data_IF_235593010796
#
_entry.id   IF_235593010796
#
_cell.length_a   1.000
_cell.length_b   1.000
_cell.length_c   1.000
_cell.angle_alpha   90.00
_cell.angle_beta   90.00
_cell.angle_gamma   90.00
#
_symmetry.space_group_name_H-M   'P 1'
#
loop_
_entity.id
_entity.type
_entity.pdbx_description
1 polymer ?
#
# COMPACT_ATOMS: atom_id res chain seq x y z
N UNK A 1 18.96 5.34 11.26
CA UNK A 1 18.86 5.21 10.28
C UNK A 1 17.00 4.95 9.62
N UNK A 2 16.90 4.90 8.34
CA UNK A 2 15.34 4.53 8.01
C UNK A 2 15.17 3.52 6.73
N UNK A 3 14.49 2.94 7.87
CA UNK A 3 14.09 1.72 6.71
C UNK A 3 12.79 2.14 5.41
N UNK A 4 12.55 2.24 4.69
CA UNK A 4 11.61 2.48 3.72
C UNK A 4 10.91 1.43 2.99
N UNK A 5 9.53 1.57 3.12
CA UNK A 5 8.61 0.91 2.53
C UNK A 5 8.16 1.19 1.52
N UNK A 6 8.20 0.67 0.16
CA UNK A 6 7.46 1.92 -0.99
C UNK A 6 5.85 1.31 -1.64
N UNK A 7 5.50 1.73 -1.81
CA UNK A 7 3.71 1.23 -2.28
C UNK A 7 2.53 1.82 -2.64
N UNK A 8 1.77 1.37 -3.66
CA UNK A 8 0.70 2.14 -3.24
C UNK A 8 -0.50 2.34 -2.62
N UNK A 9 -0.36 0.79 -1.95
CA UNK A 9 -1.75 0.61 -0.78
C UNK A 9 -2.75 0.85 -1.43
N UNK A 10 -3.22 0.20 -1.94
CA UNK A 10 -4.35 0.54 -2.73
C UNK A 10 -5.62 -0.74 -2.35
N UNK A 11 -6.22 -1.39 -1.18
CA UNK A 11 -5.63 -0.58 -0.02
C UNK A 11 -4.61 -1.35 0.65
N UNK A 12 -4.54 -0.99 1.82
CA UNK A 12 -2.83 -1.92 2.92
C UNK A 12 -3.67 -2.83 2.74
N UNK A 13 -2.64 -4.07 2.67
CA UNK A 13 -3.61 -5.26 3.00
C UNK A 13 -2.20 -6.40 3.81
N UNK A 14 -2.46 -7.04 3.64
CA UNK A 14 -1.67 -8.59 4.97
C UNK A 14 -0.85 -8.72 3.94
N UNK A 15 0.01 -8.87 2.77
CA UNK A 15 0.87 -8.56 2.39
C UNK A 15 1.83 -7.12 2.51
N UNK A 16 1.27 -6.04 1.92
CA UNK A 16 2.04 -5.07 3.06
C UNK A 16 2.14 -5.17 4.66
N UNK A 17 1.76 -5.38 4.98
CA UNK A 17 1.70 -5.28 6.55
C UNK A 17 2.87 -6.62 6.99
N UNK A 18 2.83 -7.56 6.26
CA UNK A 18 4.18 -8.37 6.32
C UNK A 18 5.34 -8.00 5.85
N UNK A 19 5.59 -6.76 5.11
CA UNK A 19 6.64 -6.39 4.14
C UNK A 19 7.12 -5.31 5.32
N UNK A 20 5.74 -4.02 6.38
CA UNK A 20 5.79 -3.42 6.95
C UNK A 20 6.86 -3.61 8.49
N UNK A 21 6.04 -4.97 8.83
CA UNK A 21 6.79 -5.96 10.00
C UNK A 21 8.06 -6.15 10.02
N UNK A 22 8.64 -6.95 8.64
CA UNK A 22 9.75 -7.07 8.55
C UNK A 22 10.71 -5.90 8.32
N UNK A 23 10.14 -4.61 8.11
CA UNK A 23 11.30 -3.30 8.60
C UNK A 23 11.48 -3.30 9.86
N UNK A 24 9.88 -2.93 10.26
CA UNK A 24 10.43 -3.10 11.76
C UNK A 24 10.60 -3.66 12.88
N UNK A 25 11.12 -5.23 12.38
CA UNK A 25 11.71 -6.16 12.62
C UNK A 25 13.09 -5.72 12.34
N UNK A 26 13.81 -5.37 11.48
CA UNK A 26 15.15 -4.38 11.27
C UNK A 26 15.72 -3.54 11.95
N UNK A 27 14.79 -2.87 11.99
CA UNK A 27 15.08 -1.27 12.89
C UNK A 27 15.36 -1.62 14.51
N UNK A 28 16.33 -0.68 14.06
CA UNK A 28 16.59 -0.51 15.87
C UNK A 28 16.25 0.53 16.71
N UNK A 29 16.28 0.41 18.11
CA UNK A 29 15.48 1.81 18.72
C UNK A 29 15.77 3.12 18.23
N UNK A 30 16.84 3.72 17.25
CA UNK A 30 17.01 4.99 16.72
C UNK A 30 16.39 5.06 15.32
N UNK A 31 16.28 3.58 14.59
CA UNK A 31 15.73 3.93 13.77
C UNK A 31 14.15 4.23 13.27
N UNK A 32 13.90 4.67 12.00
CA UNK A 32 12.44 4.90 11.51
C UNK A 32 12.05 3.80 10.19
N UNK A 33 11.15 3.40 10.58
CA UNK A 33 10.19 2.98 9.19
C UNK A 33 9.71 3.61 9.00
N UNK A 34 9.71 3.68 7.34
CA UNK A 34 9.12 4.99 6.46
C UNK A 34 8.18 4.11 5.70
N UNK A 35 6.73 4.62 5.67
CA UNK A 35 6.05 4.01 4.60
C UNK A 35 5.68 5.03 3.91
N UNK A 36 6.36 4.93 2.22
CA UNK A 36 5.94 5.97 0.91
C UNK A 36 4.75 5.52 0.13
N UNK A 37 3.97 6.44 0.44
CA UNK A 37 2.87 6.15 -0.33
C UNK A 37 2.90 6.64 -1.90
N UNK A 38 3.00 5.70 -2.98
CA UNK A 38 3.38 5.89 -4.07
C UNK A 38 2.03 6.77 -5.01
N UNK A 39 2.18 7.15 -6.49
CA UNK A 39 0.87 7.89 -6.70
C UNK A 39 -0.20 8.11 -5.70
N UNK A 40 0.63 9.46 -5.36
CA UNK A 40 -0.12 10.04 -3.99
C UNK A 40 -1.42 11.30 -4.18
N UNK A 41 -0.98 11.92 -5.68
CA UNK A 41 -1.84 12.92 -6.16
C UNK A 41 -3.17 12.14 -7.41
N UNK A 42 -2.78 10.74 -7.89
CA UNK A 42 -3.56 10.40 -8.95
C UNK A 42 -5.15 10.47 -8.86
N UNK A 43 -6.01 10.63 -9.75
CA UNK A 43 -7.35 10.33 -10.08
C UNK A 43 -7.60 9.36 -9.10
N UNK A 44 -9.30 9.68 -8.76
CA UNK A 44 -9.84 8.45 -8.29
C UNK A 44 -10.34 7.69 -9.50
N UNK A 45 -9.96 5.98 -9.67
CA UNK A 45 -10.30 5.02 -10.71
C UNK A 45 -10.10 3.73 -10.28
N UNK A 46 -10.72 2.81 -10.87
CA UNK A 46 -11.02 1.77 -10.41
C UNK A 46 -9.61 1.09 -9.69
N UNK A 47 -8.33 1.69 -10.21
CA UNK A 47 -6.79 0.64 -9.94
C UNK A 47 -6.45 1.87 -8.65
N UNK A 48 -7.37 3.21 -8.58
CA UNK A 48 -6.65 3.87 -7.74
C UNK A 48 -7.93 4.04 -7.13
N UNK A 49 -8.41 3.85 -6.20
CA UNK A 49 -9.87 4.07 -5.79
C UNK A 49 -10.11 5.01 -4.55
N UNK A 50 -9.00 5.04 -4.06
CA UNK A 50 -8.58 6.12 -2.68
C UNK A 50 -7.45 6.72 -2.59
N UNK A 51 -7.84 8.27 -2.18
CA UNK A 51 -6.95 8.77 -2.20
C UNK A 51 -5.51 8.65 -1.36
N UNK A 52 -4.21 10.12 -1.57
CA UNK A 52 -3.20 9.15 -0.90
C UNK A 52 -3.51 9.44 0.12
N UNK A 53 -4.41 10.70 0.89
CA UNK A 53 -5.00 11.26 2.52
C UNK A 53 -5.57 9.48 2.65
N UNK A 54 -6.42 9.17 2.49
CA UNK A 54 -7.41 8.03 2.46
C UNK A 54 -6.57 6.69 2.83
N UNK A 55 -5.66 6.47 2.30
CA UNK A 55 -4.15 5.62 2.12
C UNK A 55 -3.05 5.62 3.28
N UNK A 56 -2.97 7.21 3.70
CA UNK A 56 -2.48 6.97 4.75
C UNK A 56 -3.31 7.11 5.74
N UNK A 57 -4.25 7.23 6.41
CA UNK A 57 -5.43 7.29 7.45
C UNK A 57 -5.43 5.44 7.89
N UNK A 58 -5.54 4.63 6.89
CA UNK A 58 -5.64 3.18 6.55
C UNK A 58 -4.66 2.82 7.67
N UNK A 59 -3.12 3.18 6.92
CA UNK A 59 -1.69 2.94 7.40
C UNK A 59 -1.81 3.29 8.61
N UNK A 60 -1.95 4.49 9.03
CA UNK A 60 -1.36 5.33 10.61
C UNK A 60 -2.66 4.86 11.52
N UNK A 61 -3.91 4.11 10.98
CA UNK A 61 -4.76 3.44 11.99
C UNK A 61 -4.69 1.86 12.52
N UNK A 62 -3.77 1.27 11.58
CA UNK A 62 -3.16 0.27 10.96
C UNK A 62 -2.56 0.17 12.47
N UNK A 63 -0.97 1.11 12.39
CA UNK A 63 0.27 1.11 13.29
C UNK A 63 0.90 2.61 13.00
N UNK A 64 0.44 2.96 14.32
CA UNK A 64 1.45 4.34 14.69
C UNK A 64 2.77 4.43 14.85
N UNK A 65 3.57 3.25 14.89
CA UNK A 65 4.82 3.53 14.89
C UNK A 65 5.43 3.57 13.73
N UNK A 66 5.06 3.72 12.59
CA UNK A 66 5.64 4.14 10.88
C UNK A 66 5.01 5.78 10.72
N UNK A 67 6.09 6.23 10.26
CA UNK A 67 5.98 7.43 9.34
C UNK A 67 5.47 7.15 8.50
N UNK A 68 4.37 8.00 7.48
CA UNK A 68 3.53 8.16 6.52
C UNK A 68 4.10 9.12 5.36
N UNK A 69 4.61 8.54 4.50
CA UNK A 69 4.74 9.68 3.17
C UNK A 69 4.26 9.60 2.02
N UNK A 70 3.21 10.66 1.26
CA UNK A 70 3.10 10.64 0.68
C UNK A 70 3.73 11.09 -0.73
N UNK A 71 3.91 10.38 -1.79
CA UNK A 71 5.01 10.88 -3.28
C UNK A 71 4.06 10.70 -4.21
N UNK A 72 3.85 11.90 -4.92
CA UNK A 72 3.38 12.43 -6.39
C UNK A 72 4.11 11.65 -7.25
N UNK A 73 3.56 11.12 -7.91
CA UNK A 73 4.05 10.39 -10.02
C UNK A 73 4.37 11.79 -10.40
N UNK A 74 5.39 11.45 -11.18
CA UNK A 74 6.56 12.58 -11.85
C UNK A 74 6.43 11.67 -13.18
N UNK A 75 6.16 12.38 -14.50
CA UNK A 75 6.14 11.54 -15.59
C UNK A 75 7.63 11.52 -16.24
N UNK A 76 8.85 11.19 -15.01
CA UNK A 76 10.10 11.07 -15.90
C UNK A 76 10.79 9.35 -14.64
N UNK A 77 10.68 8.49 -14.91
CA UNK A 77 11.52 7.70 -14.76
C UNK A 77 12.55 7.52 -14.38
N UNK A 78 13.61 8.30 -15.01
CA UNK A 78 14.73 7.73 -14.64
C UNK A 78 15.27 8.74 -13.53
N UNK A 79 14.49 10.39 -13.57
CA UNK A 79 14.62 10.92 -11.90
C UNK A 79 13.66 10.54 -10.74
N UNK A 80 12.84 8.98 -11.08
CA UNK A 80 11.97 8.70 -10.12
C UNK A 80 12.31 8.66 -8.53
N UNK A 81 13.67 8.18 -8.70
CA UNK A 81 13.87 7.62 -7.69
C UNK A 81 14.75 9.08 -6.78
N UNK A 82 15.23 9.37 -7.32
CA UNK A 82 15.73 11.09 -6.66
C UNK A 82 13.92 12.32 -6.13
N UNK A 83 13.51 11.66 -6.90
CA UNK A 83 12.21 12.62 -6.20
C UNK A 83 11.52 11.66 -5.67
N UNK A 84 11.51 10.57 -5.22
CA UNK A 84 10.92 10.17 -4.02
C UNK A 84 11.46 10.09 -2.95
N UNK A 85 13.13 10.61 -3.01
CA UNK A 85 14.41 10.46 -1.99
C UNK A 85 13.95 11.99 -0.72
N UNK A 86 13.38 12.70 -1.97
CA UNK A 86 13.09 14.17 -1.39
C UNK A 86 11.87 14.01 -0.23
N UNK A 87 10.35 13.12 -0.29
CA UNK A 87 9.86 12.95 0.59
C UNK A 87 10.35 11.70 1.71
N UNK A 88 10.66 10.57 1.34
CA UNK A 88 11.47 9.25 2.91
C UNK A 88 12.92 9.88 2.94
N UNK A 89 13.39 10.67 2.35
CA UNK A 89 14.80 10.58 2.59
C UNK A 89 15.41 9.74 2.42
N UNK A 90 16.88 9.74 3.39
CA UNK A 90 17.79 8.28 2.37
C UNK A 90 17.39 7.04 3.49
N UNK A 91 17.99 6.05 3.23
CA UNK A 91 17.50 4.97 4.15
C UNK A 91 18.36 3.87 3.11
N UNK A 92 17.97 2.51 3.51
CA UNK A 92 17.78 1.16 3.07
C UNK A 92 15.99 0.91 2.56
N UNK A 93 15.78 0.68 1.29
CA UNK A 93 14.49 -0.01 0.64
C UNK A 93 14.36 -1.38 1.48
N UNK A 94 13.24 -1.49 1.86
CA UNK A 94 12.65 -3.28 2.21
C UNK A 94 11.41 -3.50 1.45
N UNK A 95 12.09 -4.41 -0.06
CA UNK A 95 10.86 -4.52 -0.75
C UNK A 95 10.50 -5.83 -1.42
N UNK A 96 9.50 -6.14 -1.66
CA UNK A 96 9.31 -7.81 -1.96
C UNK A 96 8.85 -7.56 -3.76
N UNK A 97 9.25 -6.47 -4.08
CA UNK A 97 9.13 -6.61 -6.03
C UNK A 97 10.56 -6.21 -5.75
N UNK A 98 10.71 -6.69 -7.41
CA UNK A 98 12.12 -7.12 -7.96
C UNK A 98 12.36 -5.97 -9.23
N UNK A 99 11.26 -5.33 -9.46
CA UNK A 99 11.89 -4.25 -10.13
C UNK A 99 11.85 -2.88 -9.68
N UNK A 100 11.17 -2.83 -8.21
CA UNK A 100 11.37 -1.63 -7.51
C UNK A 100 12.57 -1.36 -6.91
N UNK A 101 13.20 -2.89 -6.64
CA UNK A 101 14.74 -2.96 -6.20
C UNK A 101 15.64 -3.36 -7.12
N UNK A 102 15.48 -3.26 -8.13
CA UNK A 102 16.34 -3.39 -9.27
C UNK A 102 16.61 -1.90 -9.66
N UNK A 103 15.22 -1.03 -10.10
CA UNK A 103 15.39 0.56 -9.98
C UNK A 103 15.96 1.96 -8.92
N UNK A 104 16.06 1.29 -7.71
CA UNK A 104 16.80 1.53 -6.34
C UNK A 104 17.93 1.05 -6.19
N UNK A 105 18.58 -0.20 -7.09
CA UNK A 105 20.13 -0.45 -6.79
C UNK A 105 20.83 0.21 -8.21
N UNK A 106 20.15 0.48 -8.99
CA UNK A 106 20.80 1.70 -10.22
C UNK A 106 20.76 2.81 -9.88
N UNK A 107 20.31 3.55 -8.85
CA UNK A 107 20.65 4.18 -8.18
C UNK A 107 21.28 4.18 -7.03
N UNK A 108 22.09 3.93 -6.63
CA UNK A 108 23.01 2.88 -5.46
C UNK A 108 22.68 2.91 -4.15
N UNK A 109 21.46 2.26 -4.23
CA UNK A 109 20.40 2.29 -3.14
C UNK A 109 21.04 1.24 -2.11
N UNK A 110 20.80 0.84 -1.17
CA UNK A 110 20.74 -0.26 -0.31
C UNK A 110 19.85 -0.86 -0.50
N UNK A 111 19.17 -2.26 -0.93
CA UNK A 111 18.00 -2.56 -0.83
C UNK A 111 17.93 -4.30 -0.02
N UNK A 112 16.57 -4.23 0.86
CA UNK A 112 16.82 -5.63 1.27
C UNK A 112 15.29 -6.49 0.51
N UNK A 113 15.48 -7.09 -0.19
CA UNK A 113 14.76 -8.03 -0.93
C UNK A 113 14.25 -8.94 0.10
N UNK A 114 12.82 -8.77 0.40
CA UNK A 114 11.95 -9.60 1.42
C UNK A 114 11.23 -11.12 0.56
N UNK A 115 11.30 -12.20 0.65
CA UNK A 115 10.19 -13.18 -0.08
C UNK A 115 8.98 -13.14 0.64
N UNK A 116 8.06 -12.48 -0.29
CA UNK A 116 6.59 -12.50 0.09
C UNK A 116 6.09 -14.34 -0.52
N UNK A 117 6.08 -15.24 0.71
CA UNK A 117 5.13 -16.63 0.32
C UNK A 117 3.99 -15.76 -0.03
N UNK A 118 3.15 -16.93 -1.20
CA UNK A 118 1.94 -16.58 -1.30
C UNK A 118 1.50 -15.56 -2.18
N UNK A 119 2.66 -14.67 -2.72
CA UNK A 119 1.92 -13.49 -3.66
C UNK A 119 0.96 -12.89 -3.95
N UNK A 120 0.46 -14.38 -4.74
CA UNK A 120 -0.86 -14.01 -5.31
C UNK A 120 -2.10 -13.80 -4.96
N UNK A 121 -1.96 -14.26 -3.25
CA UNK A 121 -3.43 -13.86 -2.62
C UNK A 121 -2.79 -12.47 -2.17
N UNK A 122 -2.08 -11.58 -2.69
CA UNK A 122 -1.88 -10.28 -2.06
C UNK A 122 -1.89 -9.48 -3.36
N UNK A 123 -2.46 -9.97 -4.24
CA UNK A 123 -2.07 -8.83 -5.26
C UNK A 123 -3.71 -7.71 -5.05
N UNK A 124 -3.32 -6.76 -5.04
CA UNK A 124 -3.84 -5.38 -4.53
C UNK A 124 -5.22 -5.04 -5.84
N UNK A 125 -4.94 -6.26 -7.01
CA UNK A 125 -6.17 -5.83 -7.71
C UNK A 125 -7.40 -6.75 -7.31
N UNK A 126 -7.01 -8.15 -6.90
CA UNK A 126 -8.12 -9.36 -6.72
C UNK A 126 -8.78 -8.81 -5.32
N UNK A 127 -7.77 -8.01 -4.56
CA UNK A 127 -8.45 -7.84 -3.63
C UNK A 127 -9.43 -6.43 -3.27
N UNK A 128 -9.22 -5.93 -4.55
CA UNK A 128 -10.14 -4.84 -5.35
C UNK A 128 -11.13 -5.20 -6.04
N UNK A 129 -11.45 -5.92 -6.94
CA UNK A 129 -12.07 -6.83 -7.62
C UNK A 129 -13.06 -7.36 -6.19
N UNK A 130 -12.34 -8.04 -4.97
CA UNK A 130 -13.65 -9.00 -3.90
C UNK A 130 -14.02 -7.28 -3.19
N UNK A 131 -13.55 -6.68 -3.22
CA UNK A 131 -14.31 -5.73 -2.10
C UNK A 131 -15.18 -4.77 -3.16
N UNK A 132 -15.02 -4.96 -4.49
CA UNK A 132 -16.68 -4.56 -5.03
C UNK A 132 -17.18 -4.95 -5.43
N UNK A 133 -17.32 -6.40 -5.46
CA UNK A 133 -18.03 -7.56 -4.85
C UNK A 133 -19.45 -7.67 -3.48
N UNK A 134 -18.58 -6.79 -2.76
CA UNK A 134 -19.23 -6.66 -1.01
C UNK A 134 -19.79 -5.29 -1.10
N UNK A 135 -19.69 -4.29 -2.45
CA UNK A 135 -19.42 -2.98 -2.18
C UNK A 135 -21.23 -2.32 -2.02
N UNK A 136 -21.95 -3.40 -1.93
CA UNK A 136 -23.27 -2.72 -2.30
C UNK A 136 -24.45 -4.07 -1.17
N UNK A 137 -23.06 -4.97 0.03
CA UNK A 137 -23.77 -5.62 0.40
C UNK A 137 -23.63 -4.92 1.88
N UNK A 138 -25.41 -5.47 2.66
CA UNK A 138 -25.36 -5.01 4.00
C UNK A 138 -25.53 -5.03 5.15
N UNK A 139 -25.06 -6.47 5.16
CA UNK A 139 -24.55 -7.61 6.14
C UNK A 139 -23.29 -7.32 6.51
N UNK A 140 -22.99 -6.45 7.28
CA UNK A 140 -21.17 -5.68 7.44
C UNK A 140 -20.43 -6.78 8.21
N UNK A 141 -21.23 -8.07 8.80
CA UNK A 141 -20.27 -9.34 9.41
C UNK A 141 -19.86 -10.30 8.36
N UNK A 142 -21.23 -10.46 7.16
CA UNK A 142 -20.37 -10.78 5.87
C UNK A 142 -19.11 -10.46 5.19
N UNK A 143 -19.14 -9.12 5.16
CA UNK A 143 -18.09 -8.50 4.98
C UNK A 143 -16.93 -8.50 5.58
N UNK A 144 -16.54 -8.51 7.02
CA UNK A 144 -15.91 -8.71 7.64
C UNK A 144 -15.08 -9.94 7.41
N UNK A 145 -15.80 -10.94 7.09
CA UNK A 145 -15.31 -12.74 7.32
C UNK A 145 -14.81 -12.61 6.03
N UNK A 146 -15.10 -12.29 4.70
CA UNK A 146 -14.42 -12.29 3.48
C UNK A 146 -13.48 -11.48 3.03
N UNK A 147 -13.23 -10.58 3.77
CA UNK A 147 -12.23 -9.58 3.53
C UNK A 147 -11.31 -9.44 4.67
N UNK A 148 -11.49 -10.31 5.94
CA UNK A 148 -10.58 -10.84 7.00
C UNK A 148 -9.15 -11.64 6.24
N UNK A 149 -9.24 -12.23 5.62
CA UNK A 149 -8.23 -12.89 4.76
C UNK A 149 -7.41 -12.61 4.27
N UNK A 150 -7.28 -11.30 3.51
CA UNK A 150 -6.84 -9.92 3.10
C UNK A 150 -6.53 -8.88 3.58
N UNK A 151 -7.28 -8.40 4.10
CA UNK A 151 -6.94 -7.01 4.94
C UNK A 151 -6.99 -7.45 6.46
N UNK A 152 -6.09 -6.21 6.96
CA UNK A 152 -6.16 -5.92 8.31
C UNK A 152 -7.94 -5.55 9.19
N UNK A 153 -8.10 -6.23 10.19
CA UNK A 153 -8.98 -5.58 10.67
C UNK A 153 -9.60 -3.97 10.80
N UNK A 154 -8.64 -3.29 11.20
CA UNK A 154 -8.77 -1.96 10.96
C UNK A 154 -8.71 -1.34 9.47
N UNK A 155 -8.70 -1.85 8.79
CA UNK A 155 -8.66 -1.48 7.26
C UNK A 155 -9.93 -1.53 7.04
N UNK A 156 -10.36 -2.72 7.50
CA UNK A 156 -12.12 -3.63 7.29
C UNK A 156 -13.11 -2.10 7.78
N UNK A 157 -12.46 -2.14 8.99
CA UNK A 157 -13.44 -1.46 10.01
C UNK A 157 -13.80 0.26 9.09
N UNK A 158 -11.79 0.98 8.42
CA UNK A 158 -12.55 2.67 8.67
C UNK A 158 -12.88 2.25 6.87
N UNK A 159 -13.04 1.27 6.02
CA UNK A 159 -13.74 1.05 4.92
C UNK A 159 -15.17 1.10 5.00
N UNK A 160 -15.68 0.05 6.01
CA UNK A 160 -16.69 0.33 6.36
C UNK A 160 -17.36 1.76 7.08
N UNK A 161 -16.87 1.87 7.69
CA UNK A 161 -17.18 3.36 8.28
C UNK A 161 -17.34 4.20 7.75
N UNK A 162 -16.27 4.58 6.80
CA UNK A 162 -16.05 5.92 5.53
C UNK A 162 -16.95 5.87 4.55
N UNK A 163 -18.18 4.62 4.61
CA UNK A 163 -18.70 3.86 3.37
C UNK A 163 -17.61 3.99 2.13
N UNK A 164 -16.54 3.54 2.41
CA UNK A 164 -15.57 3.74 1.41
C UNK A 164 -15.51 2.42 0.44
N UNK A 165 -16.11 1.46 0.53
CA UNK A 165 -16.30 0.64 0.21
C UNK A 165 -17.44 0.81 -1.63
N UNK A 166 -18.77 1.41 -0.93
CA UNK A 166 -19.61 1.78 -2.08
C UNK A 166 -18.73 2.72 -3.24
N UNK A 167 -17.87 3.28 -2.61
CA UNK A 167 -17.20 3.98 -4.23
C UNK A 167 -16.66 2.99 -5.37
N UNK A 168 -16.44 2.15 -4.59
CA UNK A 168 -16.26 0.43 -5.97
C UNK A 168 -17.29 0.33 -6.96
N UNK A 169 -18.63 0.28 -6.65
CA UNK A 169 -19.91 0.44 -7.05
C UNK A 169 -19.57 1.37 -7.82
N UNK A 170 -19.68 2.60 -7.74
CA UNK A 170 -19.80 3.76 -8.65
C UNK A 170 -18.85 3.47 -9.87
N UNK A 171 -17.86 3.08 -10.15
CA UNK A 171 -16.94 2.57 -11.42
C UNK A 171 -17.79 1.56 -11.82
N UNK A 172 -17.80 1.97 -13.83
CA UNK A 172 -18.45 1.28 -14.65
C UNK A 172 -17.78 -0.09 -14.59
N UNK A 173 -18.50 -1.38 -15.01
CA UNK A 173 -17.79 -2.81 -15.19
C UNK A 173 -16.84 -2.64 -16.73
N UNK A 174 -15.56 -2.04 -16.24
CA UNK A 174 -14.94 -2.48 -17.64
C UNK A 174 -13.65 -3.49 -17.04
N UNK A 175 -13.22 -4.29 -17.75
CA UNK A 175 -12.43 -5.68 -18.08
C UNK A 175 -11.28 -4.70 -17.40
N UNK A 176 -10.69 -4.05 -16.63
CA UNK A 176 -9.23 -3.75 -16.27
C UNK A 176 -8.15 -4.74 -16.00
N UNK A 177 -7.71 -5.11 -16.97
CA UNK A 177 -6.63 -5.92 -16.69
C UNK A 177 -5.46 -5.42 -15.78
N UNK A 178 -4.75 -5.89 -15.01
CA UNK A 178 -4.13 -4.86 -13.73
C UNK A 178 -2.52 -4.26 -14.58
#
# INVERSE_FOLDING_TARGET
MNYIVLGRFQPLHNGHVFLIEKALDLAGDDDKVIVAIGSASCQIEPRNPWTGEERKEMIENWNNQVEVVLIDDINDPPNWVEHAKKSHGNGILVTSDKQTAELYRESNWNVIEVDLSNRENFEGWRIRQTAKMLSTVDDFDAVREVLSSSLPSSVIEWLIEKDALFRLSTFQTGVYAG
#
